data_IF_636352502561
#
_entry.id   IF_636352502561
#
_cell.length_a   1.000
_cell.length_b   1.000
_cell.length_c   1.000
_cell.angle_alpha   90.00
_cell.angle_beta   90.00
_cell.angle_gamma   90.00
#
_symmetry.space_group_name_H-M   'P 1'
#
loop_
_entity.id
_entity.type
_entity.pdbx_description
1 polymer ?
#
# COMPACT_ATOMS: atom_id res chain seq x y z
N UNK A 1 -14.66 22.53 1.80
CA UNK A 1 -14.47 21.90 2.70
C UNK A 1 -13.71 22.49 3.63
N UNK A 2 -13.35 22.54 4.75
CA UNK A 2 -12.39 22.71 5.71
C UNK A 2 -11.48 21.52 6.21
N UNK A 3 -10.50 21.16 7.15
CA UNK A 3 -9.65 20.48 7.30
C UNK A 3 -10.33 19.67 8.76
N UNK A 4 -11.13 20.49 9.46
CA UNK A 4 -11.90 20.06 10.74
C UNK A 4 -12.90 19.43 9.93
N UNK A 5 -13.70 19.97 8.68
CA UNK A 5 -14.85 19.04 8.10
C UNK A 5 -14.77 18.41 7.39
N UNK A 6 -13.46 17.92 6.96
CA UNK A 6 -12.80 16.46 6.84
C UNK A 6 -12.80 15.68 7.18
N UNK A 7 -11.95 15.96 8.47
CA UNK A 7 -11.53 15.11 9.82
C UNK A 7 -12.90 14.93 10.08
N UNK A 8 -14.43 15.48 10.58
CA UNK A 8 -15.06 15.33 11.20
C UNK A 8 -15.84 14.49 9.87
N UNK A 9 -15.95 14.47 9.12
CA UNK A 9 -16.78 12.88 7.72
C UNK A 9 -16.16 12.08 8.13
N UNK A 10 -14.89 11.89 8.32
CA UNK A 10 -13.89 11.16 8.53
C UNK A 10 -14.50 9.78 9.88
N UNK A 11 -14.43 11.08 10.64
CA UNK A 11 -14.83 10.31 11.93
C UNK A 11 -16.03 10.02 11.89
N UNK A 12 -16.94 9.95 10.95
CA UNK A 12 -18.49 9.16 11.09
C UNK A 12 -18.30 7.39 10.67
N UNK A 13 -16.94 7.17 10.30
CA UNK A 13 -16.51 5.98 9.84
C UNK A 13 -16.29 4.82 11.27
N UNK A 14 -17.12 4.24 12.00
CA UNK A 14 -17.01 3.29 12.93
C UNK A 14 -15.83 3.03 13.14
N UNK A 15 -15.24 2.81 14.25
CA UNK A 15 -13.55 2.29 14.90
C UNK A 15 -12.31 3.01 14.39
N UNK A 16 -12.70 4.19 13.60
CA UNK A 16 -11.17 4.87 13.11
C UNK A 16 -10.94 6.07 14.00
N UNK A 17 -9.53 6.34 13.91
CA UNK A 17 -9.25 7.45 15.17
C UNK A 17 -8.69 8.28 13.98
N UNK A 18 -9.41 9.27 14.31
CA UNK A 18 -9.10 10.80 13.39
C UNK A 18 -8.54 11.64 14.19
N UNK A 19 -7.41 12.37 13.70
CA UNK A 19 -6.82 13.52 14.15
C UNK A 19 -6.53 14.45 13.17
N UNK A 20 -6.59 15.93 13.32
CA UNK A 20 -6.40 16.84 12.72
C UNK A 20 -5.71 17.84 13.01
N UNK A 21 -4.47 18.73 12.51
CA UNK A 21 -3.71 19.94 12.80
C UNK A 21 -3.84 20.54 11.31
N UNK A 22 -3.40 22.03 11.44
CA UNK A 22 -3.62 22.89 9.97
C UNK A 22 -2.73 21.90 8.76
N UNK A 23 -3.78 21.85 8.33
CA UNK A 23 -3.51 21.22 6.47
C UNK A 23 -3.40 19.67 6.48
N UNK A 24 -3.44 18.87 7.66
CA UNK A 24 -3.29 17.54 7.96
C UNK A 24 -4.46 16.92 8.88
N UNK A 25 -4.89 15.73 7.56
CA UNK A 25 -5.79 14.82 8.52
C UNK A 25 -4.87 13.18 8.41
N UNK A 26 -4.85 13.03 9.40
CA UNK A 26 -4.57 11.36 10.44
C UNK A 26 -5.29 10.63 10.22
N UNK A 27 -5.50 9.64 9.71
CA UNK A 27 -6.35 8.30 9.92
C UNK A 27 -5.86 7.61 10.35
N UNK A 28 -5.64 6.86 11.57
CA UNK A 28 -5.67 5.67 12.08
C UNK A 28 -6.45 4.59 12.11
N UNK A 29 -6.04 2.93 11.23
CA UNK A 29 -7.00 2.28 11.19
C UNK A 29 -6.84 1.17 12.04
N UNK A 30 -6.96 0.57 13.13
CA UNK A 30 -6.72 -0.19 14.33
C UNK A 30 -6.80 -1.78 13.76
N UNK A 31 -7.80 -1.70 12.96
CA UNK A 31 -7.53 -3.06 12.29
C UNK A 31 -6.93 -3.14 11.19
N UNK A 32 -6.07 -2.58 10.78
CA UNK A 32 -4.58 -2.87 9.76
C UNK A 32 -3.76 -2.57 10.51
N UNK A 33 -3.79 -1.49 11.56
CA UNK A 33 -2.70 -0.88 12.14
C UNK A 33 -1.31 0.09 11.79
N UNK A 34 -2.19 0.36 10.53
CA UNK A 34 -1.80 1.59 9.96
C UNK A 34 -2.37 2.82 9.45
N UNK A 35 -1.87 4.27 9.44
CA UNK A 35 -2.52 5.17 9.35
C UNK A 35 -2.10 6.20 8.06
N UNK A 36 -3.40 6.18 7.17
CA UNK A 36 -3.48 6.65 6.47
C UNK A 36 -3.30 8.90 6.89
N UNK A 37 -2.25 9.14 6.46
CA UNK A 37 -1.83 10.96 6.70
C UNK A 37 -2.07 11.46 4.90
N UNK A 38 -3.64 12.46 5.30
CA UNK A 38 -3.94 13.10 4.14
C UNK A 38 -3.23 14.93 4.32
N UNK A 39 -2.51 15.01 3.31
CA UNK A 39 -2.20 16.47 3.04
C UNK A 39 -3.68 16.95 2.50
N UNK A 40 -4.46 18.28 2.98
CA UNK A 40 -5.34 18.95 2.67
C UNK A 40 -5.35 19.00 1.40
N UNK A 41 -4.34 20.08 1.08
CA UNK A 41 -3.89 20.63 -0.23
C UNK A 41 -4.19 19.71 -1.38
N UNK A 42 -4.32 18.19 -1.09
CA UNK A 42 -4.23 17.30 -2.24
C UNK A 42 -5.85 16.86 -2.25
N UNK A 43 -6.51 17.09 -1.23
CA UNK A 43 -7.57 16.52 -1.14
C UNK A 43 -8.51 17.74 -1.96
N UNK A 44 -9.54 16.50 -3.26
CA UNK A 44 -10.10 17.18 -4.51
C UNK A 44 -11.60 17.37 -3.20
N UNK A 45 -12.36 16.09 -2.73
CA UNK A 45 -13.52 15.83 -2.82
C UNK A 45 -13.28 15.08 -1.52
N UNK A 46 -14.24 14.82 -1.13
CA UNK A 46 -14.59 13.79 0.10
C UNK A 46 -16.94 13.55 0.52
N UNK A 47 -16.74 12.14 0.49
CA UNK A 47 -17.92 11.89 0.53
C UNK A 47 -18.39 10.88 1.49
N UNK A 48 -19.30 10.10 1.88
CA UNK A 48 -19.88 8.86 2.70
C UNK A 48 -20.47 8.16 1.41
N UNK A 49 -19.77 6.97 1.69
CA UNK A 49 -20.29 5.91 0.70
C UNK A 49 -20.69 4.66 1.30
N UNK A 50 -21.23 3.79 0.84
CA UNK A 50 -21.90 2.64 0.89
C UNK A 50 -20.75 1.58 0.61
N UNK A 51 -20.17 0.71 1.73
CA UNK A 51 -19.81 -0.55 1.05
C UNK A 51 -20.98 -1.99 0.71
N UNK A 52 -20.67 -2.81 -0.04
CA UNK A 52 -21.44 -3.75 -0.63
C UNK A 52 -21.94 -4.17 0.46
N UNK A 53 -21.49 -4.47 1.85
CA UNK A 53 -21.59 -4.95 3.20
C UNK A 53 -22.82 -4.01 3.97
N UNK A 54 -23.04 -2.95 3.12
CA UNK A 54 -23.80 -2.07 4.18
C UNK A 54 -23.12 -1.33 5.66
N UNK A 55 -21.72 -1.64 5.59
CA UNK A 55 -20.79 -0.83 6.35
C UNK A 55 -20.55 0.24 5.91
N UNK A 56 -20.90 1.52 6.78
CA UNK A 56 -20.63 2.82 6.76
C UNK A 56 -18.94 3.09 6.13
N UNK A 57 -18.90 4.02 4.84
CA UNK A 57 -17.30 4.25 4.56
C UNK A 57 -17.46 5.60 4.36
N UNK A 58 -16.21 6.67 3.97
CA UNK A 58 -15.79 8.04 3.01
C UNK A 58 -14.85 7.96 2.58
N UNK A 59 -15.27 7.80 1.30
CA UNK A 59 -14.38 8.15 -0.28
C UNK A 59 -13.87 9.40 0.05
N UNK A 60 -12.45 9.91 -0.04
CA UNK A 60 -11.87 11.13 -0.40
C UNK A 60 -10.60 10.54 -1.15
N UNK A 61 -11.38 11.69 -2.62
CA UNK A 61 -10.26 11.64 -3.54
C UNK A 61 -9.31 12.56 -3.51
N UNK A 62 -8.12 12.10 -4.02
CA UNK A 62 -6.61 12.34 -3.74
C UNK A 62 -6.11 12.93 -4.91
N UNK A 63 -5.53 14.28 -5.50
CA UNK A 63 -4.82 14.83 -6.45
C UNK A 63 -3.02 14.23 -6.09
N UNK A 64 -2.61 13.67 -7.09
CA UNK A 64 -1.69 13.36 -7.51
C UNK A 64 -1.00 13.30 -8.88
N UNK A 65 -0.19 14.32 -8.91
CA UNK A 65 -0.13 15.12 -10.35
C UNK A 65 -1.30 15.65 -10.95
N UNK A 66 -1.16 15.07 -11.72
CA UNK A 66 -2.99 15.25 -12.67
C UNK A 66 -3.93 14.22 -12.32
N UNK A 67 -3.15 12.90 -11.85
CA UNK A 67 -4.35 11.78 -11.79
C UNK A 67 -5.05 12.33 -10.41
N UNK A 68 -6.69 11.98 -10.08
CA UNK A 68 -7.33 11.94 -9.25
C UNK A 68 -7.11 10.19 -8.62
N UNK A 69 -7.34 10.14 -7.34
CA UNK A 69 -6.90 8.72 -6.83
C UNK A 69 -7.77 8.80 -5.83
N UNK A 70 -8.92 7.44 -5.89
CA UNK A 70 -9.65 7.48 -4.86
C UNK A 70 -8.82 6.22 -3.31
N UNK A 71 -9.32 7.14 -2.68
CA UNK A 71 -9.23 6.57 -0.87
C UNK A 71 -10.37 6.34 -0.15
N UNK A 72 -10.80 4.98 -0.04
CA UNK A 72 -12.01 4.90 0.69
C UNK A 72 -11.32 4.04 2.36
N UNK A 73 -11.80 4.93 3.09
CA UNK A 73 -11.62 4.25 4.47
C UNK A 73 -13.18 3.77 4.86
N UNK A 74 -12.66 2.64 4.93
CA UNK A 74 -14.04 2.03 6.10
C UNK A 74 -13.79 0.79 7.83
N UNK A 75 -14.76 0.81 7.77
CA UNK A 75 -14.64 0.59 9.51
C UNK A 75 -13.45 -0.08 9.61
N UNK A 76 -13.02 -1.32 8.65
CA UNK A 76 -11.45 -2.45 8.96
C UNK A 76 -10.80 -2.01 8.48
N UNK A 77 -10.78 -1.45 7.06
CA UNK A 77 -9.28 -1.64 6.13
C UNK A 77 -9.55 0.11 5.21
N UNK A 78 -9.00 0.37 4.49
CA UNK A 78 -8.45 1.05 3.64
C UNK A 78 -8.12 0.33 2.28
N UNK A 79 -8.94 1.34 1.20
CA UNK A 79 -8.93 0.99 -0.26
C UNK A 79 -8.20 1.87 -0.94
N UNK A 80 -7.43 1.43 -1.75
CA UNK A 80 -6.84 2.12 -3.04
C UNK A 80 -6.70 1.64 -3.99
N UNK A 81 -5.96 2.07 -5.11
CA UNK A 81 -5.98 2.18 -6.98
C UNK A 81 -4.52 1.55 -6.39
N UNK A 82 -3.71 0.69 -6.46
CA UNK A 82 -2.21 0.28 -6.99
C UNK A 82 -1.67 1.21 -8.06
N UNK A 83 -0.28 1.37 -8.09
CA UNK A 83 -0.25 2.42 -9.48
C UNK A 83 0.26 1.44 -10.51
N UNK A 84 0.13 1.89 -11.25
CA UNK A 84 0.54 0.96 -12.63
C UNK A 84 1.85 0.49 -12.57
N UNK A 85 2.29 -0.42 -13.60
CA UNK A 85 3.91 -1.16 -13.59
C UNK A 85 4.41 -0.51 -14.63
N UNK A 86 3.81 0.32 -15.54
CA UNK A 86 4.47 1.32 -16.46
C UNK A 86 5.55 2.17 -15.92
N UNK A 87 4.44 3.23 -14.56
CA UNK A 87 5.00 4.18 -13.85
C UNK A 87 6.03 3.29 -13.03
N UNK A 88 6.18 2.28 -12.91
CA UNK A 88 7.59 1.69 -12.05
C UNK A 88 8.87 0.96 -12.69
N UNK A 89 8.42 0.95 -13.92
CA UNK A 89 9.37 0.02 -14.73
C UNK A 89 10.28 0.60 -15.59
N UNK A 90 11.79 0.24 -16.03
CA UNK A 90 12.07 1.00 -16.96
C UNK A 90 11.49 0.76 -18.18
N UNK A 91 11.75 1.68 -18.96
CA UNK A 91 10.63 1.35 -20.70
C UNK A 91 11.46 0.03 -21.21
N UNK A 92 12.53 -0.14 -21.26
CA UNK A 92 13.46 -1.09 -22.07
C UNK A 92 13.09 -2.33 -21.40
N UNK A 93 12.13 -2.56 -20.15
CA UNK A 93 12.10 -3.58 -19.69
C UNK A 93 10.37 -3.87 -19.85
N UNK A 94 9.95 -5.21 -20.40
CA UNK A 94 8.79 -5.68 -20.91
C UNK A 94 8.35 -6.36 -19.42
N UNK A 95 7.52 -6.51 -18.63
CA UNK A 95 7.08 -7.88 -17.48
C UNK A 95 5.70 -7.82 -18.24
N UNK A 96 5.19 -9.11 -18.29
CA UNK A 96 3.42 -9.07 -18.40
C UNK A 96 2.95 -9.25 -16.70
N UNK A 97 2.63 -7.94 -16.40
CA UNK A 97 1.86 -8.05 -15.42
C UNK A 97 0.61 -8.78 -15.53
N UNK A 98 -0.21 -9.41 -14.29
CA UNK A 98 -1.36 -10.45 -14.11
C UNK A 98 -2.29 -9.23 -14.36
N UNK A 99 -3.81 -9.77 -14.64
CA UNK A 99 -4.85 -8.75 -14.40
C UNK A 99 -4.99 -8.21 -12.89
N UNK A 100 -4.35 -6.91 -13.39
CA UNK A 100 -4.11 -6.14 -11.47
C UNK A 100 -5.69 -5.91 -11.16
N UNK A 101 -5.99 -5.67 -10.12
CA UNK A 101 -7.52 -5.02 -9.38
C UNK A 101 -7.41 -3.49 -9.67
N UNK A 102 -8.46 -2.98 -10.12
CA UNK A 102 -8.61 -1.98 -9.91
C UNK A 102 -8.54 -0.63 -8.84
N UNK A 103 -8.85 -1.67 -7.80
CA UNK A 103 -8.64 -0.95 -6.25
C UNK A 103 -8.32 -2.66 -5.17
N UNK A 104 -7.72 -2.50 -4.33
CA UNK A 104 -7.58 -3.42 -3.70
C UNK A 104 -7.34 -3.11 -1.89
N UNK A 105 -8.24 -3.72 -0.87
CA UNK A 105 -7.67 -3.67 0.11
C UNK A 105 -6.17 -3.53 0.80
N UNK A 106 -6.12 -2.58 1.93
CA UNK A 106 -4.89 -2.64 2.18
C UNK A 106 -4.16 -4.13 3.01
N UNK A 107 -5.95 -4.71 3.95
CA UNK A 107 -5.89 -6.01 3.82
C UNK A 107 -5.62 -6.94 3.35
N UNK A 108 -6.14 -7.31 2.37
CA UNK A 108 -5.77 -7.76 0.77
C UNK A 108 -4.46 -8.18 0.46
N UNK A 109 -3.80 -6.55 -0.05
CA UNK A 109 -2.35 -6.52 -0.09
C UNK A 109 -1.54 -6.62 1.18
N UNK A 110 -1.71 -7.20 2.35
CA UNK A 110 -1.12 -7.40 3.18
C UNK A 110 -1.16 -8.71 3.38
N UNK A 111 -2.19 -9.20 3.06
CA UNK A 111 -2.21 -10.94 3.37
C UNK A 111 -1.65 -11.85 2.17
N UNK A 112 -1.83 -11.08 0.81
CA UNK A 112 -1.41 -11.33 -0.47
C UNK A 112 0.18 -11.25 -0.46
N UNK A 113 1.13 -10.47 -0.25
CA UNK A 113 2.46 -10.43 -0.20
C UNK A 113 2.95 -11.06 1.17
N UNK A 114 2.05 -10.96 2.14
CA UNK A 114 2.90 -11.91 3.28
C UNK A 114 2.21 -14.26 3.46
N UNK A 115 1.39 -13.91 2.31
CA UNK A 115 1.13 -15.28 2.01
C UNK A 115 2.53 -15.79 0.98
N UNK A 116 2.69 -14.85 -0.08
CA UNK A 116 4.29 -15.80 -0.91
C UNK A 116 5.54 -15.41 0.56
N UNK A 117 5.23 -14.68 0.66
CA UNK A 117 6.75 -14.71 1.41
C UNK A 117 7.53 -15.68 2.42
N UNK A 118 5.97 -16.41 3.28
CA UNK A 118 5.75 -17.81 3.53
C UNK A 118 5.78 -18.65 2.92
N UNK A 119 5.37 -18.61 1.44
CA UNK A 119 5.56 -19.91 0.41
C UNK A 119 7.23 -20.19 -0.15
N UNK A 120 7.43 -18.75 -0.10
CA UNK A 120 8.85 -19.22 -0.51
C UNK A 120 10.19 -20.08 -0.18
N UNK A 121 10.16 -20.61 1.02
CA UNK A 121 10.80 -20.94 2.06
C UNK A 121 10.18 -22.17 1.76
N UNK A 122 9.33 -22.90 1.42
CA UNK A 122 8.97 -24.58 0.88
C UNK A 122 9.56 -25.05 -0.01
N UNK A 123 10.17 -26.05 0.75
CA UNK A 123 11.65 -26.59 -0.86
C UNK A 123 10.71 -27.31 -1.74
N UNK A 124 9.15 -27.79 -1.23
CA UNK A 124 8.52 -28.55 -2.28
C UNK A 124 7.67 -27.25 -3.49
N UNK A 125 7.66 -25.99 -3.21
CA UNK A 125 6.83 -25.11 -4.03
C UNK A 125 8.17 -24.91 -5.42
N UNK A 126 7.10 -25.55 -6.34
CA UNK A 126 7.78 -25.03 -7.67
C UNK A 126 6.44 -23.95 -8.13
N UNK A 127 7.36 -22.86 -8.50
CA UNK A 127 6.67 -21.50 -8.59
C UNK A 127 7.51 -21.38 -10.12
N UNK A 128 7.05 -20.94 -11.39
CA UNK A 128 7.16 -20.50 -12.44
C UNK A 128 7.87 -19.18 -12.25
N UNK A 129 9.07 -19.16 -12.37
CA UNK A 129 10.41 -17.71 -12.13
C UNK A 129 9.32 -16.52 -13.00
N UNK A 130 8.43 -16.34 -14.18
CA UNK A 130 8.29 -15.65 -14.68
C UNK A 130 7.09 -15.42 -13.93
N UNK A 131 5.69 -15.93 -13.43
CA UNK A 131 4.69 -15.81 -12.70
C UNK A 131 5.38 -14.74 -11.27
N UNK A 132 6.63 -15.90 -10.88
CA UNK A 132 6.52 -15.18 -9.33
C UNK A 132 7.13 -14.30 -9.69
N UNK A 133 7.84 -13.19 -10.95
CA UNK A 133 8.62 -11.94 -11.21
C UNK A 133 7.25 -11.54 -10.97
N UNK A 134 6.32 -11.66 -12.07
CA UNK A 134 5.14 -10.85 -12.26
C UNK A 134 4.42 -10.51 -11.17
N UNK A 135 4.19 -11.32 -10.27
CA UNK A 135 3.44 -11.02 -8.96
C UNK A 135 4.12 -10.16 -7.76
N UNK A 136 5.59 -10.53 -8.05
CA UNK A 136 6.31 -9.64 -6.87
C UNK A 136 6.20 -8.16 -8.10
N UNK A 137 6.23 -7.90 -8.89
CA UNK A 137 5.79 -6.62 -9.38
C UNK A 137 4.54 -6.28 -8.98
N UNK A 138 3.43 -6.85 -9.32
CA UNK A 138 2.73 -6.47 -8.89
C UNK A 138 2.32 -6.00 -7.44
N UNK A 139 2.81 -7.06 -6.64
CA UNK A 139 3.07 -6.48 -5.24
C UNK A 139 3.71 -5.09 -4.56
N UNK A 140 4.76 -4.63 -5.40
CA UNK A 140 5.29 -3.71 -5.56
C UNK A 140 4.49 -2.12 -5.97
N UNK A 141 3.86 -2.66 -6.97
CA UNK A 141 2.38 -1.80 -7.47
C UNK A 141 1.18 -1.48 -6.18
N UNK A 142 1.00 -2.55 -5.55
CA UNK A 142 0.24 -2.42 -4.80
C UNK A 142 1.27 -1.27 -3.57
N UNK A 143 1.76 -1.58 -3.37
CA UNK A 143 2.89 -0.72 -1.70
C UNK A 143 3.06 0.37 -2.52
N UNK A 144 3.18 0.76 -3.78
CA UNK A 144 3.57 2.10 -4.32
C UNK A 144 1.64 2.92 -4.52
N UNK A 145 1.22 2.29 -4.72
CA UNK A 145 -0.23 2.92 -4.54
C UNK A 145 -0.59 3.28 -3.27
N UNK A 146 -0.29 2.15 -2.06
CA UNK A 146 -0.64 2.54 -0.88
C UNK A 146 0.30 3.90 -0.37
N UNK A 147 1.48 4.22 -0.81
CA UNK A 147 2.12 5.39 -0.73
C UNK A 147 1.73 6.48 -1.25
N UNK A 148 0.98 6.19 -2.10
CA UNK A 148 0.78 7.28 -3.11
C UNK A 148 -1.02 7.63 -2.28
N UNK A 149 -1.74 7.26 -1.56
CA UNK A 149 -2.64 7.59 -1.28
C UNK A 149 -2.41 7.86 0.37
N UNK A 150 -1.10 8.13 0.64
CA UNK A 150 -0.58 8.54 2.39
C UNK A 150 -0.15 7.33 3.34
N UNK A 151 -0.50 6.49 2.69
CA UNK A 151 -0.53 5.23 3.79
C UNK A 151 1.09 4.99 3.98
N UNK A 152 1.87 4.35 4.98
CA UNK A 152 3.33 4.04 5.09
C UNK A 152 3.46 2.81 5.20
N UNK A 153 3.33 1.70 4.21
CA UNK A 153 3.10 0.09 4.84
C UNK A 153 4.49 -0.41 4.68
N UNK A 154 5.16 -0.49 6.10
CA UNK A 154 6.65 -0.47 6.82
C UNK A 154 6.39 -2.30 6.55
N UNK A 155 5.39 -3.06 6.88
CA UNK A 155 5.56 -3.90 7.03
C UNK A 155 5.04 -5.16 5.88
N UNK A 156 4.19 -4.22 5.41
CA UNK A 156 3.86 -5.14 4.05
C UNK A 156 5.59 -5.55 3.22
N UNK A 157 5.86 -3.92 3.20
CA UNK A 157 7.31 -3.88 2.43
C UNK A 157 8.33 -4.81 2.70
N UNK A 158 8.69 -5.08 3.86
CA UNK A 158 9.38 -6.05 4.29
C UNK A 158 9.51 -7.44 3.75
N UNK A 159 7.78 -7.90 3.99
CA UNK A 159 7.87 -8.89 3.14
C UNK A 159 7.80 -9.05 2.10
N UNK A 160 7.64 -8.16 0.89
CA UNK A 160 8.07 -8.10 -0.13
C UNK A 160 9.86 -7.94 -0.56
N UNK A 161 10.29 -7.50 0.13
CA UNK A 161 11.68 -7.44 0.29
C UNK A 161 12.31 -8.59 0.42
N UNK A 162 11.86 -9.08 1.70
CA UNK A 162 12.42 -10.67 2.20
C UNK A 162 11.82 -11.69 0.93
N UNK A 163 10.45 -11.94 0.27
CA UNK A 163 10.63 -12.62 -0.70
C UNK A 163 11.35 -12.22 -2.39
N UNK A 164 11.50 -11.37 -2.81
CA UNK A 164 12.82 -10.61 -3.23
C UNK A 164 13.53 -10.49 -3.00
N UNK A 165 14.33 -10.69 -2.41
CA UNK A 165 15.71 -11.45 -2.06
C UNK A 165 15.90 -12.66 -1.49
N UNK A 166 15.26 -13.63 -1.23
CA UNK A 166 15.11 -14.74 -1.34
C UNK A 166 15.12 -15.68 -2.67
N UNK A 167 14.35 -14.65 -3.65
CA UNK A 167 13.81 -15.15 -4.97
C UNK A 167 15.14 -14.71 -6.11
N UNK A 168 15.68 -14.22 -5.33
CA UNK A 168 16.68 -13.29 -6.64
C UNK A 168 18.00 -14.23 -7.03
N UNK A 169 18.14 -15.64 -6.59
CA UNK A 169 18.75 -16.40 -7.44
C UNK A 169 17.67 -16.89 -9.13
N UNK A 170 16.74 -17.26 -8.66
CA UNK A 170 16.02 -17.81 -9.32
C UNK A 170 15.28 -17.42 -10.04
N UNK A 171 14.61 -15.75 -9.90
CA UNK A 171 14.03 -15.02 -11.12
C UNK A 171 14.57 -13.63 -11.47
N UNK A 172 14.53 -13.16 -12.65
CA UNK A 172 14.82 -11.97 -13.18
C UNK A 172 13.87 -11.07 -12.93
N UNK A 173 14.02 -9.81 -11.79
CA UNK A 173 13.26 -8.85 -11.96
C UNK A 173 13.52 -7.61 -12.85
N UNK A 174 12.19 -6.94 -13.50
CA UNK A 174 12.18 -5.86 -14.44
C UNK A 174 13.54 -4.64 -13.23
N UNK A 175 14.04 -4.02 -14.13
CA UNK A 175 14.80 -2.53 -13.66
C UNK A 175 13.80 -1.81 -12.97
N UNK A 176 13.67 -0.87 -11.71
CA UNK A 176 13.05 -0.34 -11.17
C UNK A 176 13.62 1.26 -11.83
N UNK A 177 12.72 1.97 -12.15
CA UNK A 177 12.94 3.48 -12.12
C UNK A 177 13.10 3.94 -10.86
N UNK A 178 14.30 4.97 -10.61
CA UNK A 178 14.47 5.73 -9.38
C UNK A 178 13.14 6.28 -8.79
N UNK A 179 13.18 5.88 -7.46
CA UNK A 179 11.42 6.38 -6.89
C UNK A 179 12.13 6.40 -5.31
N UNK A 180 12.45 7.98 -4.68
CA UNK A 180 12.85 8.43 -3.59
C UNK A 180 12.26 7.93 -2.38
N UNK A 181 10.51 7.74 -2.29
CA UNK A 181 9.45 7.45 -1.65
C UNK A 181 10.05 5.74 -1.19
N UNK A 182 10.09 5.25 -2.25
CA UNK A 182 10.65 3.74 -1.77
C UNK A 182 11.80 3.64 -1.03
N UNK A 183 12.90 4.33 -1.56
CA UNK A 183 14.39 4.22 -0.98
C UNK A 183 14.09 4.75 0.68
N UNK A 184 12.94 5.40 0.81
CA UNK A 184 13.11 5.95 1.94
C UNK A 184 12.24 4.74 2.92
N UNK A 185 11.00 3.96 2.59
CA UNK A 185 10.69 3.40 2.55
C UNK A 185 11.21 2.14 3.34
N UNK A 186 12.13 1.72 1.66
CA UNK A 186 12.89 0.44 2.10
C UNK A 186 14.07 1.02 3.64
N UNK A 187 14.62 1.91 3.60
CA UNK A 187 14.97 2.65 4.67
C UNK A 187 14.46 2.18 6.15
N UNK A 188 13.12 2.57 6.42
CA UNK A 188 12.34 2.37 7.76
C UNK A 188 12.22 0.70 7.63
N UNK A 189 11.79 0.25 6.50
CA UNK A 189 12.07 -1.82 6.76
C UNK A 189 13.39 -2.08 7.69
N UNK A 190 14.71 -1.85 7.03
CA UNK A 190 15.77 -1.56 7.80
C UNK A 190 16.32 -1.30 8.90
N UNK A 191 15.42 -0.80 9.04
CA UNK A 191 15.11 0.37 10.71
C UNK A 191 14.49 -0.76 11.44
N UNK A 192 13.32 -1.00 11.26
CA UNK A 192 12.08 -2.00 12.06
C UNK A 192 12.87 -3.41 12.41
N UNK A 193 13.63 -3.81 11.19
CA UNK A 193 14.51 -5.28 11.35
C UNK A 193 15.51 -4.97 12.09
N UNK A 194 16.27 -3.68 12.48
CA UNK A 194 17.27 -3.70 13.74
C UNK A 194 16.31 -3.85 14.64
N UNK A 195 15.66 -2.93 15.23
CA UNK A 195 15.12 -2.57 16.36
C UNK A 195 14.29 -4.20 16.63
N UNK A 196 13.70 -4.72 15.93
CA UNK A 196 13.16 -6.52 16.24
C UNK A 196 14.39 -7.29 16.54
N UNK A 197 15.49 -7.34 15.93
CA UNK A 197 16.57 -7.88 16.43
C UNK A 197 17.29 -7.69 17.67
N UNK A 198 17.26 -6.16 17.98
CA UNK A 198 17.60 -6.23 19.23
C UNK A 198 16.59 -6.11 20.36
N UNK A 199 15.40 -6.63 20.24
CA UNK A 199 14.24 -6.87 21.24
C UNK A 199 14.47 -8.38 21.53
N UNK A 200 14.93 -9.41 20.87
CA UNK A 200 15.00 -10.77 20.74
C UNK A 200 16.51 -11.08 20.92
N UNK A 201 17.32 -10.12 21.48
CA UNK A 201 19.02 -10.34 22.55
C UNK A 201 18.68 -10.37 24.16
#
# INVERSE_FOLDING_TARGET
>A
MRTDELADLIAQVPGTQVDAVPGIVTVHVPAIGDTARLLFRDVLDAYPVMVPTGAPAVQVDLKRGRASLPLIITVDDVVFTPAYADDLVAPEDELLVPAMPGMLGYSEMHRDVRALGKAIDDPELDLDPEILAATLLAHRCFIAGAVRVGLWPVRVAAWWEYTSASSAKRIRMARFRPDEQWDTLMADVAEARRQTALAEL
#
